data_IF_594125102095
#
_entry.id   IF_594125102095
#
_cell.length_a   1.000
_cell.length_b   1.000
_cell.length_c   1.000
_cell.angle_alpha   90.00
_cell.angle_beta   90.00
_cell.angle_gamma   90.00
#
_symmetry.space_group_name_H-M   'P 1'
#
loop_
_entity.id
_entity.type
_entity.pdbx_description
1 polymer ?
#
# COMPACT_ATOMS: atom_id res chain seq x y z
N UNK A 1 -10.28 40.17 -23.58
CA UNK A 1 -9.35 40.53 -22.67
C UNK A 1 -9.34 38.87 -21.65
N UNK A 2 -7.95 38.37 -22.22
CA UNK A 2 -7.34 37.27 -21.39
C UNK A 2 -6.39 38.00 -20.28
N UNK A 3 -6.96 37.68 -19.17
CA UNK A 3 -6.18 37.70 -18.15
C UNK A 3 -5.35 36.92 -17.60
N UNK A 4 -4.25 37.05 -17.77
CA UNK A 4 -3.26 36.15 -17.32
C UNK A 4 -3.60 35.60 -15.72
N UNK A 5 -2.69 34.32 -15.26
CA UNK A 5 -3.33 34.09 -13.98
C UNK A 5 -2.31 34.74 -12.93
N UNK A 6 -2.73 35.30 -11.92
CA UNK A 6 -1.92 35.34 -10.71
C UNK A 6 -1.00 34.48 -10.39
N UNK A 7 0.23 34.59 -10.25
CA UNK A 7 0.94 33.46 -9.71
C UNK A 7 1.11 33.19 -8.21
N UNK A 8 0.60 34.51 -7.49
CA UNK A 8 0.45 34.61 -6.02
C UNK A 8 -0.79 33.61 -5.87
N UNK A 9 -1.88 34.08 -6.66
CA UNK A 9 -3.15 33.72 -6.25
C UNK A 9 -3.53 32.05 -6.56
N UNK A 10 -2.55 32.02 -7.46
CA UNK A 10 -2.54 30.66 -8.02
C UNK A 10 -1.27 29.21 -7.05
N UNK A 11 -0.67 30.36 -6.01
CA UNK A 11 0.32 29.45 -4.77
C UNK A 11 1.27 28.78 -5.74
N UNK A 12 1.99 29.19 -7.04
CA UNK A 12 2.67 29.20 -7.64
C UNK A 12 4.34 29.75 -6.66
N UNK A 13 4.41 30.94 -6.58
CA UNK A 13 4.91 31.86 -6.30
C UNK A 13 4.71 32.68 -4.73
N UNK A 14 5.56 32.88 -3.73
CA UNK A 14 5.26 33.72 -2.77
C UNK A 14 5.57 35.06 -3.21
N UNK A 15 5.42 35.82 -2.08
CA UNK A 15 5.42 37.66 -2.34
C UNK A 15 7.40 37.52 -2.23
N UNK A 16 7.62 36.82 -1.10
CA UNK A 16 8.72 36.74 -0.48
C UNK A 16 9.70 36.47 -1.77
N UNK A 17 9.48 35.32 -2.73
CA UNK A 17 9.99 35.12 -4.03
C UNK A 17 10.00 35.88 -5.01
N UNK A 18 9.23 36.50 -5.21
CA UNK A 18 8.89 37.90 -6.29
C UNK A 18 9.83 39.09 -5.88
N UNK A 19 9.91 39.27 -4.55
CA UNK A 19 10.85 39.92 -3.89
C UNK A 19 12.36 39.77 -4.14
N UNK A 20 12.45 39.15 -3.84
CA UNK A 20 13.80 38.00 -3.87
C UNK A 20 14.13 38.79 -4.94
N UNK A 21 13.58 38.40 -6.32
CA UNK A 21 13.91 38.06 -7.60
C UNK A 21 14.45 39.48 -8.51
N UNK A 22 13.21 41.03 -7.79
CA UNK A 22 13.38 42.47 -7.96
C UNK A 22 14.59 42.83 -7.57
N UNK A 23 15.34 42.41 -6.35
CA UNK A 23 16.21 42.77 -5.60
C UNK A 23 17.48 42.23 -6.67
N UNK A 24 17.83 40.91 -6.77
CA UNK A 24 18.72 40.58 -7.36
C UNK A 24 18.15 39.64 -8.64
N UNK A 25 18.87 40.35 -10.16
CA UNK A 25 18.25 40.36 -11.24
C UNK A 25 18.65 39.26 -11.82
N UNK A 26 19.95 38.42 -10.82
CA UNK A 26 20.50 37.10 -11.45
C UNK A 26 19.75 35.91 -10.71
N UNK A 27 18.87 36.10 -10.03
CA UNK A 27 17.91 35.27 -8.69
C UNK A 27 17.02 34.98 -9.58
N UNK A 28 16.90 33.31 -10.15
CA UNK A 28 16.06 33.14 -10.94
C UNK A 28 14.82 32.78 -9.96
N UNK A 29 13.64 32.73 -10.47
CA UNK A 29 12.47 32.30 -9.56
C UNK A 29 12.18 31.08 -9.14
N UNK A 30 11.95 30.13 -8.09
CA UNK A 30 12.16 29.12 -7.43
C UNK A 30 10.05 29.22 -7.63
N UNK A 31 9.75 28.15 -8.12
CA UNK A 31 8.15 27.69 -7.94
C UNK A 31 8.29 26.67 -6.92
N UNK A 32 7.47 26.75 -6.15
CA UNK A 32 6.95 26.02 -4.67
C UNK A 32 6.40 25.26 -5.40
N UNK A 33 6.89 24.00 -4.86
CA UNK A 33 6.89 22.09 -5.04
C UNK A 33 5.28 21.72 -4.12
N UNK A 34 4.59 22.66 -3.70
CA UNK A 34 3.95 21.95 -2.17
C UNK A 34 2.77 21.13 -2.65
N UNK A 35 2.23 21.20 -3.92
CA UNK A 35 1.36 20.66 -4.25
C UNK A 35 1.68 19.53 -4.44
N UNK A 36 3.39 18.96 -4.92
CA UNK A 36 3.78 17.72 -5.60
C UNK A 36 3.73 16.59 -4.08
N UNK A 37 3.93 16.94 -3.00
CA UNK A 37 3.79 16.26 -2.02
C UNK A 37 2.92 15.97 -1.20
N UNK A 38 1.89 16.97 -1.21
CA UNK A 38 0.20 16.54 -1.09
C UNK A 38 -0.61 15.74 -2.23
N UNK A 39 -0.57 15.68 -3.39
CA UNK A 39 -0.46 15.03 -4.08
C UNK A 39 -0.03 13.65 -4.31
N UNK A 40 0.92 13.28 -3.43
CA UNK A 40 2.16 12.03 -3.88
C UNK A 40 1.38 11.60 -2.80
N UNK A 41 0.77 11.77 -1.78
CA UNK A 41 0.27 11.34 -0.33
C UNK A 41 -0.99 10.24 -0.81
N UNK A 42 -1.52 11.20 -1.40
CA UNK A 42 -2.64 11.48 -2.12
C UNK A 42 -3.13 10.03 -3.06
N UNK A 43 -1.95 9.61 -4.33
CA UNK A 43 -2.06 9.12 -4.94
C UNK A 43 -1.25 7.65 -4.91
N UNK A 44 -1.06 7.52 -3.66
CA UNK A 44 -0.81 6.26 -3.18
C UNK A 44 -1.79 5.48 -2.61
N UNK A 45 -2.85 6.20 -2.50
CA UNK A 45 -4.48 5.65 -2.51
C UNK A 45 -5.16 5.11 -3.20
N UNK A 46 -4.82 5.51 -4.35
CA UNK A 46 -5.69 5.60 -5.84
C UNK A 46 -4.52 5.04 -6.55
N UNK A 47 -3.76 4.25 -7.04
CA UNK A 47 -3.58 3.82 -8.15
C UNK A 47 -4.12 3.39 -8.99
N UNK A 48 -4.19 3.55 -10.11
CA UNK A 48 -5.11 3.49 -11.47
C UNK A 48 -4.45 2.29 -11.51
N UNK A 49 -4.92 0.76 -11.47
CA UNK A 49 -5.04 -0.49 -12.66
C UNK A 49 -5.04 -0.57 -13.58
N UNK A 50 -4.78 -1.04 -14.51
CA UNK A 50 -5.14 -1.33 -15.97
C UNK A 50 -6.25 -2.61 -15.68
N UNK A 51 -7.38 -2.79 -16.45
CA UNK A 51 -8.17 -3.56 -16.55
C UNK A 51 -7.63 -5.10 -16.63
N UNK A 52 -6.71 -5.62 -17.54
CA UNK A 52 -5.74 -6.83 -17.29
C UNK A 52 -5.12 -7.17 -15.88
N UNK A 53 -4.92 -6.42 -15.44
CA UNK A 53 -4.02 -6.24 -13.82
C UNK A 53 -5.51 -6.73 -13.24
N UNK A 54 -6.51 -6.13 -13.02
CA UNK A 54 -8.02 -5.87 -12.53
C UNK A 54 -8.06 -7.45 -12.64
N UNK A 55 -8.72 -7.98 -13.41
CA UNK A 55 -8.54 -9.52 -14.04
C UNK A 55 -7.78 -10.50 -13.77
N UNK A 56 -6.85 -10.24 -13.19
CA UNK A 56 -5.65 -11.15 -12.93
C UNK A 56 -5.78 -10.81 -11.43
N UNK A 57 -6.08 -9.68 -10.42
CA UNK A 57 -5.65 -9.70 -9.56
C UNK A 57 -6.53 -10.92 -8.40
N UNK A 58 -7.63 -11.50 -8.61
CA UNK A 58 -7.91 -12.79 -7.88
C UNK A 58 -6.80 -13.63 -7.71
N UNK A 59 -6.38 -14.20 -9.27
CA UNK A 59 -5.49 -14.98 -9.27
C UNK A 59 -3.84 -14.62 -8.58
N UNK A 60 -3.59 -13.46 -8.46
CA UNK A 60 -2.48 -13.02 -7.36
C UNK A 60 -3.00 -13.13 -5.86
N UNK A 61 -4.27 -12.70 -5.84
CA UNK A 61 -4.33 -12.82 -4.09
C UNK A 61 -4.48 -14.53 -3.81
N UNK A 62 -4.94 -15.55 -4.37
CA UNK A 62 -5.06 -16.94 -4.80
C UNK A 62 -3.75 -17.23 -4.48
N UNK A 63 -2.27 -16.65 -5.48
CA UNK A 63 -1.28 -17.08 -5.50
C UNK A 63 -0.48 -16.77 -3.72
N UNK A 64 -0.82 -15.68 -3.61
CA UNK A 64 -0.36 -14.96 -2.15
C UNK A 64 -0.97 -16.14 -1.00
N UNK A 65 -1.88 -16.54 -0.54
CA UNK A 65 -3.04 -17.15 0.12
C UNK A 65 -2.40 -18.39 0.09
N UNK A 66 -2.00 -18.96 -0.92
CA UNK A 66 -0.66 -20.22 -1.08
C UNK A 66 0.45 -19.99 -0.83
N UNK A 67 0.92 -19.43 -0.85
CA UNK A 67 2.58 -19.41 -0.14
C UNK A 67 2.68 -19.04 0.84
N UNK A 68 1.45 -17.65 1.07
CA UNK A 68 2.09 -16.61 2.60
C UNK A 68 1.05 -16.26 3.38
N UNK A 69 0.05 -17.65 3.07
CA UNK A 69 -1.17 -17.09 3.80
C UNK A 69 -1.62 -17.85 5.19
N UNK A 70 -0.43 -18.46 5.51
CA UNK A 70 -0.20 -18.76 6.99
C UNK A 70 0.72 -17.32 7.71
N UNK A 71 1.37 -16.97 6.76
CA UNK A 71 2.11 -15.69 7.33
C UNK A 71 1.67 -14.27 7.29
N UNK A 72 0.70 -13.98 6.26
CA UNK A 72 0.10 -12.74 5.88
C UNK A 72 -1.19 -12.77 6.34
N UNK A 73 -1.84 -11.86 6.98
CA UNK A 73 -3.30 -11.50 7.32
C UNK A 73 -3.56 -10.90 6.21
N UNK A 74 -5.36 -11.40 5.93
CA UNK A 74 -6.26 -10.92 5.29
C UNK A 74 -6.16 -9.10 4.31
N UNK A 75 -5.89 -8.35 5.48
CA UNK A 75 -5.46 -7.11 5.51
C UNK A 75 -4.58 -6.98 4.39
N UNK A 76 -3.62 -8.04 5.43
CA UNK A 76 -2.03 -7.23 4.18
C UNK A 76 -1.73 -7.85 2.88
N UNK A 77 -2.73 -8.73 2.85
CA UNK A 77 -2.71 -9.34 1.11
C UNK A 77 -3.66 -8.46 0.66
N UNK A 78 -4.97 -7.73 1.36
CA UNK A 78 -5.76 -7.03 0.69
C UNK A 78 -4.85 -5.30 0.35
N UNK A 79 -4.10 -5.27 1.12
CA UNK A 79 -3.28 -3.63 0.81
C UNK A 79 -2.37 -3.76 0.04
N UNK A 80 -1.56 -5.16 -0.46
CA UNK A 80 -0.39 -5.82 -1.41
C UNK A 80 -1.22 -5.54 -2.57
N UNK A 81 -2.45 -6.00 -3.17
CA UNK A 81 -3.24 -6.48 -3.83
C UNK A 81 -4.00 -5.15 -4.48
N UNK A 82 -4.31 -4.45 -3.71
CA UNK A 82 -5.44 -2.79 -3.66
C UNK A 82 -6.27 -3.34 -3.94
N UNK A 83 -6.87 -4.46 -3.28
CA UNK A 83 -8.29 -5.20 -2.80
C UNK A 83 -8.73 -4.87 -1.66
N UNK A 84 -9.66 -5.80 -1.49
CA UNK A 84 -10.76 -5.62 -0.47
C UNK A 84 -10.63 -6.75 0.88
N UNK A 85 -10.88 -6.39 2.06
CA UNK A 85 -10.70 -7.80 2.87
C UNK A 85 -11.75 -8.96 2.92
N UNK A 86 -13.02 -8.60 2.47
CA UNK A 86 -14.05 -9.59 2.35
C UNK A 86 -13.18 -10.29 0.99
N UNK A 87 -13.34 -9.73 -0.03
CA UNK A 87 -12.81 -10.26 -1.60
C UNK A 87 -11.55 -11.37 -1.06
N UNK A 88 -10.78 -10.88 -0.63
CA UNK A 88 -9.48 -11.77 0.26
C UNK A 88 -9.85 -12.91 1.01
N UNK A 89 -10.71 -12.81 1.58
CA UNK A 89 -11.65 -13.72 2.36
C UNK A 89 -12.41 -15.11 1.66
N UNK A 90 -12.85 -13.98 0.80
CA UNK A 90 -14.06 -14.81 -0.47
C UNK A 90 -13.31 -16.05 -0.95
N UNK A 91 -11.68 -15.51 -1.71
CA UNK A 91 -11.03 -16.32 -2.53
C UNK A 91 -10.41 -17.19 -1.24
N UNK A 92 -10.10 -17.32 0.26
CA UNK A 92 -9.62 -17.83 0.86
C UNK A 92 -10.71 -19.27 1.08
N UNK A 93 -11.92 -19.03 1.09
CA UNK A 93 -13.04 -19.67 1.26
C UNK A 93 -13.27 -20.71 0.23
N UNK A 94 -12.81 -20.01 -1.01
CA UNK A 94 -13.13 -20.63 -2.22
C UNK A 94 -14.76 -20.28 -2.72
N UNK A 95 -15.30 -19.42 -2.60
CA UNK A 95 -16.49 -18.96 -2.41
C UNK A 95 -16.81 -18.16 -3.92
N UNK A 96 -16.22 -18.03 -4.86
CA UNK A 96 -15.72 -17.16 -6.38
C UNK A 96 -17.01 -17.78 -7.28
N UNK A 97 -17.38 -16.96 -7.68
CA UNK A 97 -18.08 -17.43 -9.09
C UNK A 97 -17.35 -17.92 -9.91
N UNK A 98 -16.17 -17.87 -10.26
CA UNK A 98 -15.42 -18.67 -11.09
C UNK A 98 -14.09 -19.60 -10.26
N UNK A 99 -14.05 -20.57 -10.73
CA UNK A 99 -12.59 -21.09 -9.84
C UNK A 99 -11.35 -20.39 -10.29
N UNK A 100 -10.10 -20.56 -9.39
CA UNK A 100 -9.35 -19.68 -10.50
C UNK A 100 -8.69 -21.32 -10.23
N UNK A 101 -7.97 -21.12 -11.40
CA UNK A 101 -7.10 -22.44 -12.35
C UNK A 101 -5.84 -21.98 -11.96
N UNK A 102 -5.28 -21.00 -12.54
CA UNK A 102 -4.01 -20.33 -12.79
C UNK A 102 -3.92 -19.29 -11.37
N UNK A 103 -2.48 -19.39 -10.68
CA UNK A 103 -2.03 -18.35 -10.03
C UNK A 103 -0.95 -17.53 -10.71
N UNK A 104 -0.94 -16.39 -10.17
CA UNK A 104 0.05 -14.99 -10.56
C UNK A 104 0.40 -14.56 -9.79
N UNK A 105 2.16 -14.37 -9.86
CA UNK A 105 2.65 -13.41 -9.11
C UNK A 105 2.26 -12.12 -8.90
N UNK A 106 1.77 -11.45 -7.81
CA UNK A 106 1.57 -9.86 -7.98
C UNK A 106 2.66 -8.94 -8.19
N UNK A 107 4.21 -9.44 -8.10
CA UNK A 107 4.53 -8.67 -8.68
C UNK A 107 5.03 -8.57 -9.94
N UNK A 108 4.92 -9.65 -10.50
CA UNK A 108 4.77 -9.61 -12.21
C UNK A 108 3.78 -8.76 -12.80
N UNK A 109 2.41 -8.52 -11.82
CA UNK A 109 1.32 -7.81 -12.24
C UNK A 109 1.59 -6.62 -12.05
N UNK A 110 2.18 -6.18 -11.18
CA UNK A 110 2.99 -4.62 -10.58
C UNK A 110 1.98 -4.19 -9.63
N UNK A 111 1.30 -5.23 -9.22
CA UNK A 111 0.14 -4.86 -7.93
C UNK A 111 0.78 -4.71 -6.81
N UNK A 112 2.42 -5.11 -6.06
CA UNK A 112 2.65 -4.86 -5.23
C UNK A 112 4.35 -4.65 -5.71
N UNK A 113 5.26 -4.51 -4.94
CA UNK A 113 7.31 -4.49 -4.44
C UNK A 113 7.34 -5.85 -4.18
N UNK A 114 8.36 -6.28 -4.19
CA UNK A 114 8.89 -7.44 -3.59
C UNK A 114 9.56 -7.06 -2.17
N UNK A 115 9.76 -5.49 -2.09
CA UNK A 115 10.39 -4.97 -0.60
C UNK A 115 9.20 -4.99 -0.04
N UNK A 116 8.34 -4.83 -0.19
CA UNK A 116 6.98 -4.80 0.67
C UNK A 116 6.43 -5.38 1.10
N UNK A 117 6.66 -6.63 0.00
CA UNK A 117 6.12 -7.91 0.31
C UNK A 117 6.93 -8.54 1.40
N UNK A 118 8.39 -8.21 1.39
CA UNK A 118 9.20 -9.10 2.00
C UNK A 118 8.73 -8.27 3.45
N UNK A 119 8.42 -7.04 3.60
CA UNK A 119 8.43 -6.47 4.71
C UNK A 119 7.25 -7.09 5.92
N UNK A 120 6.19 -7.02 4.76
CA UNK A 120 4.82 -7.71 5.22
C UNK A 120 4.79 -9.02 5.64
N UNK A 121 5.96 -9.75 5.16
CA UNK A 121 6.04 -11.28 5.32
C UNK A 121 6.98 -11.30 7.22
N UNK A 122 8.10 -10.43 6.88
CA UNK A 122 8.87 -10.43 8.28
C UNK A 122 8.27 -10.03 9.27
N UNK A 123 7.53 -8.80 9.40
CA UNK A 123 6.28 -8.44 10.43
C UNK A 123 5.28 -9.51 10.59
N UNK A 124 4.96 -10.24 9.90
CA UNK A 124 3.90 -11.45 9.86
C UNK A 124 4.54 -12.51 10.96
N UNK A 125 5.56 -12.77 10.36
CA UNK A 125 6.36 -13.62 11.06
C UNK A 125 6.76 -13.70 12.51
N UNK A 126 6.83 -12.25 12.68
CA UNK A 126 6.96 -11.58 14.06
C UNK A 126 5.89 -11.94 15.68
N UNK A 127 5.04 -11.03 14.37
CA UNK A 127 3.27 -11.65 14.72
C UNK A 127 3.67 -13.11 15.36
N UNK A 128 3.43 -14.07 14.25
CA UNK A 128 3.16 -15.72 15.05
C UNK A 128 4.27 -16.21 15.66
N UNK A 129 5.53 -15.81 15.51
CA UNK A 129 6.05 -16.37 16.94
C UNK A 129 5.95 -15.67 18.47
N UNK A 130 5.36 -14.20 18.09
CA UNK A 130 5.12 -13.54 19.52
C UNK A 130 3.42 -14.30 20.14
N UNK A 131 2.56 -14.63 18.50
CA UNK A 131 1.57 -15.17 19.36
C UNK A 131 2.05 -16.91 20.04
N UNK A 132 2.90 -17.22 18.60
CA UNK A 132 3.22 -18.90 19.24
C UNK A 132 3.41 -18.54 20.83
N UNK A 133 4.57 -18.08 21.20
CA UNK A 133 5.14 -17.46 22.60
C UNK A 133 4.17 -17.08 23.56
N UNK A 134 3.08 -16.47 23.25
CA UNK A 134 1.94 -16.02 24.18
C UNK A 134 1.27 -17.50 24.55
N UNK A 135 0.82 -17.80 23.59
CA UNK A 135 0.15 -19.25 23.54
C UNK A 135 0.88 -20.25 24.57
N UNK A 136 2.32 -20.40 24.66
CA UNK A 136 2.94 -21.64 25.06
C UNK A 136 3.45 -20.88 26.79
N UNK A 137 3.27 -19.59 26.89
CA UNK A 137 3.00 -19.27 28.31
C UNK A 137 1.92 -19.79 28.80
N UNK A 138 0.54 -18.91 28.06
CA UNK A 138 -0.53 -19.11 28.41
C UNK A 138 -0.82 -20.85 28.92
N UNK A 139 -0.42 -22.46 28.29
CA UNK A 139 -0.22 -23.24 27.95
C UNK A 139 0.31 -23.86 29.61
N UNK A 140 1.70 -23.48 29.43
CA UNK A 140 2.94 -22.94 30.79
C UNK A 140 1.69 -22.96 32.15
N UNK A 141 1.04 -21.87 32.18
CA UNK A 141 -0.09 -21.27 33.23
C UNK A 141 -0.74 -21.77 33.76
N UNK A 142 -1.43 -22.66 32.87
CA UNK A 142 -2.52 -23.86 33.02
C UNK A 142 -2.22 -24.79 33.25
N UNK A 143 -0.99 -25.45 33.40
CA UNK A 143 -0.19 -26.48 33.95
C UNK A 143 -0.08 -26.68 35.25
N UNK A 144 0.26 -25.43 35.89
CA UNK A 144 1.26 -25.11 36.92
C UNK A 144 0.10 -24.75 38.13
N UNK A 145 -1.72 -24.63 37.25
CA UNK A 145 -2.41 -24.45 38.06
C UNK A 145 -3.38 -25.68 38.80
N UNK A 146 -3.07 -26.83 38.14
CA UNK A 146 -3.92 -28.19 38.40
C UNK A 146 -2.26 -28.89 39.29
N UNK A 147 -2.61 -28.95 40.57
CA UNK A 147 -1.85 -29.74 41.53
C UNK A 147 -2.75 -30.10 42.64
#
# INVERSE_FOLDING_TARGET
>A
KMQGLNPIASGQLTMDEIKRCEQDPAAALQLQNKKSESIQTNIKAKKYLPLSVRQERPKAIAWLIREYGKVLTDNQIAKLTSSTKPTVANIRAGNQSQPITEFRNPMDLGLCSYEDLELLVEKGQRKAEKEKKAKEKAAQLSSTTVS
#
